data_IF_746277514973
#
_entry.id   IF_746277514973
#
_cell.length_a   1.000
_cell.length_b   1.000
_cell.length_c   1.000
_cell.angle_alpha   90.00
_cell.angle_beta   90.00
_cell.angle_gamma   90.00
#
_symmetry.space_group_name_H-M   'P 1'
#
loop_
_entity.id
_entity.type
_entity.pdbx_description
1 polymer ?
#
# COMPACT_ATOMS: atom_id res chain seq x y z
N UNK A 1 -4.35 22.67 5.79
CA UNK A 1 -4.96 22.58 7.27
C UNK A 1 -3.54 23.00 7.83
N UNK A 2 -3.96 23.85 9.03
CA UNK A 2 -2.83 24.07 10.25
C UNK A 2 -3.47 24.29 11.10
N UNK A 3 -2.39 24.02 12.08
CA UNK A 3 -3.01 23.29 13.51
C UNK A 3 -2.12 25.20 13.90
N UNK A 4 -3.31 25.48 15.26
CA UNK A 4 -3.03 27.00 15.65
C UNK A 4 -2.72 26.69 17.14
N UNK A 5 -2.20 27.51 17.93
CA UNK A 5 -1.51 27.27 18.98
C UNK A 5 0.20 27.11 18.95
N UNK A 6 0.36 27.45 20.20
CA UNK A 6 2.09 27.09 20.79
C UNK A 6 2.33 26.33 21.89
N UNK A 7 1.84 26.51 23.02
CA UNK A 7 2.23 25.97 24.13
C UNK A 7 0.76 24.84 24.43
N UNK A 8 -0.49 25.11 24.03
CA UNK A 8 -1.89 24.51 23.71
C UNK A 8 -2.39 24.42 22.26
N UNK A 9 -3.34 23.30 21.58
CA UNK A 9 -4.07 24.01 21.00
C UNK A 9 -5.07 24.70 21.43
N UNK A 10 -5.17 25.27 20.34
CA UNK A 10 -6.47 26.36 20.18
C UNK A 10 -7.09 26.24 18.98
N UNK A 11 -7.09 25.71 18.13
CA UNK A 11 -7.90 25.07 17.07
C UNK A 11 -7.46 24.89 15.86
N UNK A 12 -7.85 24.44 14.71
CA UNK A 12 -7.57 23.79 13.75
C UNK A 12 -8.12 25.30 12.40
N UNK A 13 -7.12 25.34 11.44
CA UNK A 13 -7.44 26.28 10.28
C UNK A 13 -7.80 25.68 8.94
N UNK A 14 -8.70 25.59 8.62
CA UNK A 14 -8.81 24.53 7.19
C UNK A 14 -9.14 25.63 6.30
N UNK A 15 -8.91 25.41 4.61
CA UNK A 15 -9.88 25.89 2.96
C UNK A 15 -10.32 24.89 2.56
N UNK A 16 -11.48 25.08 2.16
CA UNK A 16 -12.41 24.31 1.29
C UNK A 16 -11.21 24.17 -0.15
N UNK A 17 -11.03 22.88 -0.74
CA UNK A 17 -10.93 22.79 -1.93
C UNK A 17 -12.63 22.82 -2.25
N UNK A 18 -12.75 24.12 -2.93
CA UNK A 18 -13.84 23.75 -3.60
C UNK A 18 -13.36 23.77 -5.40
N UNK A 19 -14.00 22.92 -6.36
CA UNK A 19 -13.56 22.03 -7.00
C UNK A 19 -14.24 22.92 -8.50
N UNK A 20 -14.12 24.50 -8.47
CA UNK A 20 -14.09 25.32 -9.18
C UNK A 20 -12.92 26.43 -9.18
N UNK A 21 -11.84 26.98 -10.11
CA UNK A 21 -10.94 27.36 -10.19
C UNK A 21 -11.03 29.02 -10.53
N UNK A 22 -12.47 29.64 -10.60
CA UNK A 22 -12.99 30.59 -10.75
C UNK A 22 -12.95 31.56 -9.33
N UNK A 23 -12.52 30.99 -8.22
CA UNK A 23 -13.08 32.00 -7.16
C UNK A 23 -11.84 31.86 -6.18
N UNK A 24 -11.17 32.96 -6.27
CA UNK A 24 -9.80 33.80 -6.09
C UNK A 24 -9.86 33.85 -4.58
N UNK A 25 -10.31 33.48 -3.69
CA UNK A 25 -10.71 33.67 -1.95
C UNK A 25 -10.22 32.16 -1.57
N UNK A 26 -9.36 31.76 -1.33
CA UNK A 26 -9.44 30.59 -0.25
C UNK A 26 -9.89 30.72 0.63
N UNK A 27 -11.14 30.87 1.46
CA UNK A 27 -12.03 31.55 2.43
C UNK A 27 -11.48 30.60 3.58
N UNK A 28 -10.20 31.12 4.56
CA UNK A 28 -9.56 30.41 5.71
C UNK A 28 -10.95 30.00 6.57
N UNK A 29 -11.45 28.80 7.12
CA UNK A 29 -12.48 28.80 8.06
C UNK A 29 -11.34 28.34 9.52
N UNK A 30 -11.79 29.00 10.11
CA UNK A 30 -10.76 28.39 12.17
C UNK A 30 -12.32 27.84 12.82
N UNK A 31 -11.75 26.25 12.69
CA UNK A 31 -13.18 25.75 14.47
C UNK A 31 -11.74 25.94 15.82
N UNK A 32 -11.90 26.39 16.83
CA UNK A 32 -11.96 26.09 18.03
C UNK A 32 -11.66 25.24 18.48
N UNK A 33 -10.99 24.12 19.23
CA UNK A 33 -10.48 22.62 19.51
C UNK A 33 -9.59 22.49 20.63
N UNK A 34 -9.73 21.61 21.82
CA UNK A 34 -8.87 22.00 22.57
C UNK A 34 -8.06 20.62 22.75
N UNK A 35 -8.17 20.07 21.53
CA UNK A 35 -7.74 18.71 20.88
C UNK A 35 -8.27 18.09 19.49
N UNK A 36 -6.76 17.83 18.98
CA UNK A 36 -7.11 17.34 17.16
C UNK A 36 -6.82 15.81 17.22
N UNK A 37 -7.58 15.09 16.48
CA UNK A 37 -7.05 13.44 16.40
C UNK A 37 -6.57 13.63 14.62
N UNK A 38 -5.76 13.35 14.45
CA UNK A 38 -5.34 13.11 13.54
C UNK A 38 -6.06 10.99 12.88
N UNK A 39 -6.70 11.38 12.21
CA UNK A 39 -7.43 10.29 11.41
C UNK A 39 -7.20 10.01 9.81
N UNK A 40 -6.10 10.63 9.41
CA UNK A 40 -6.52 10.94 7.92
C UNK A 40 -5.88 9.37 7.11
N UNK A 41 -5.18 7.99 7.98
CA UNK A 41 -5.43 6.77 7.51
C UNK A 41 -3.62 6.62 7.09
N UNK A 42 -3.07 5.37 6.92
CA UNK A 42 -1.84 5.40 6.81
C UNK A 42 -1.45 5.16 5.35
N UNK A 43 -0.05 5.73 4.97
CA UNK A 43 0.63 4.73 4.01
C UNK A 43 1.30 4.05 4.13
N UNK A 44 2.14 3.05 3.41
CA UNK A 44 2.65 1.76 2.97
C UNK A 44 4.37 2.63 3.37
N UNK A 45 5.06 2.37 4.17
CA UNK A 45 6.01 2.19 4.28
C UNK A 45 7.08 1.46 3.31
N UNK A 46 7.62 2.03 2.60
CA UNK A 46 8.28 1.94 1.27
C UNK A 46 9.61 1.31 1.66
N UNK A 47 10.59 1.46 2.80
CA UNK A 47 11.47 0.97 2.58
C UNK A 47 12.43 -0.37 2.41
N UNK A 48 11.33 -1.30 2.58
CA UNK A 48 11.64 -2.80 2.45
C UNK A 48 11.41 -2.43 0.91
N UNK A 49 10.92 -2.02 0.28
CA UNK A 49 10.63 -2.09 -1.40
C UNK A 49 11.73 -1.61 -1.84
N UNK A 50 12.15 0.02 -1.37
CA UNK A 50 13.22 0.86 -2.04
C UNK A 50 14.53 0.24 -2.24
N UNK A 51 14.83 -0.94 -1.25
CA UNK A 51 15.94 -1.45 -1.06
C UNK A 51 16.15 -2.94 -1.29
N UNK A 52 15.26 -3.92 -2.16
CA UNK A 52 14.78 -4.55 -2.58
C UNK A 52 14.77 -4.71 -4.04
N UNK A 53 15.87 -4.76 -5.02
CA UNK A 53 15.62 -4.26 -6.36
C UNK A 53 14.60 -5.53 -7.21
N UNK A 54 13.60 -5.03 -8.00
CA UNK A 54 12.80 -6.04 -9.03
C UNK A 54 11.73 -5.88 -8.07
N UNK A 55 11.09 -5.32 -7.29
CA UNK A 55 9.63 -5.31 -6.81
C UNK A 55 9.17 -3.92 -6.73
N UNK A 56 8.35 -3.84 -7.80
CA UNK A 56 7.78 -2.62 -8.06
C UNK A 56 6.79 -2.27 -7.25
N UNK A 57 6.18 -0.95 -7.05
CA UNK A 57 5.06 -0.53 -6.30
C UNK A 57 4.28 0.41 -7.40
N UNK A 58 2.64 0.23 -7.14
CA UNK A 58 1.79 1.01 -7.88
C UNK A 58 2.18 2.68 -7.15
N UNK A 59 1.70 3.51 -7.84
CA UNK A 59 2.13 5.61 -7.42
C UNK A 59 1.33 5.61 -6.35
N UNK A 60 0.43 4.78 -5.71
CA UNK A 60 0.23 5.04 -3.83
C UNK A 60 1.48 4.72 -3.23
N UNK A 61 2.01 3.49 -3.62
CA UNK A 61 2.94 2.75 -2.89
C UNK A 61 3.06 1.57 -2.11
N UNK A 62 1.65 0.81 -3.19
CA UNK A 62 1.63 -0.67 -2.64
C UNK A 62 1.98 -1.95 -3.46
N UNK A 63 2.55 -2.87 -3.24
CA UNK A 63 2.99 -3.61 -4.24
C UNK A 63 2.32 -4.01 -5.14
N UNK A 64 2.58 -4.30 -6.46
CA UNK A 64 2.29 -4.66 -7.21
C UNK A 64 2.04 -6.70 -7.33
N UNK A 65 1.17 -7.05 -7.23
CA UNK A 65 1.27 -8.67 -7.48
C UNK A 65 0.71 -9.07 -8.74
N UNK A 66 0.91 -10.28 -8.82
CA UNK A 66 0.58 -11.23 -9.74
C UNK A 66 -1.06 -11.94 -9.69
N UNK A 67 -1.93 -12.10 -10.43
CA UNK A 67 -3.32 -13.01 -10.26
C UNK A 67 -2.73 -14.84 -10.74
N UNK A 68 -1.94 -14.65 -11.18
CA UNK A 68 -1.33 -15.93 -11.37
C UNK A 68 0.59 -16.20 -11.12
N UNK A 69 1.05 -17.15 -10.80
CA UNK A 69 0.30 -17.40 -9.42
C UNK A 69 0.04 -16.38 -8.29
N UNK A 70 -1.41 -16.30 -7.66
CA UNK A 70 -1.58 -15.14 -6.87
C UNK A 70 -0.82 -14.77 -5.95
N UNK A 71 -0.84 -13.28 -5.65
CA UNK A 71 -0.49 -12.70 -5.01
C UNK A 71 1.32 -12.77 -5.12
N UNK A 72 2.15 -13.21 -5.88
CA UNK A 72 3.59 -13.04 -6.24
C UNK A 72 3.41 -11.77 -7.35
N UNK A 73 4.57 -10.95 -6.66
CA UNK A 73 5.01 -9.87 -6.83
C UNK A 73 5.79 -10.03 -8.54
N UNK A 74 6.41 -8.91 -8.36
CA UNK A 74 7.24 -8.51 -10.32
C UNK A 74 8.53 -9.16 -10.07
N UNK A 75 8.94 -9.44 -8.60
CA UNK A 75 10.19 -10.46 -8.49
C UNK A 75 9.82 -11.93 -8.01
N UNK A 76 10.45 -12.74 -8.92
CA UNK A 76 10.35 -13.77 -9.18
C UNK A 76 10.65 -14.70 -7.41
N UNK A 77 9.54 -15.69 -7.40
CA UNK A 77 9.62 -16.20 -5.80
C UNK A 77 9.41 -15.51 -4.61
N UNK A 78 8.83 -14.14 -4.75
CA UNK A 78 8.79 -12.96 -3.79
C UNK A 78 7.29 -12.89 -3.90
N UNK A 79 6.50 -13.43 -2.38
CA UNK A 79 5.09 -13.10 -2.75
C UNK A 79 4.63 -11.78 -1.76
N UNK A 80 3.73 -11.41 -1.77
CA UNK A 80 2.93 -10.14 -0.78
C UNK A 80 1.38 -10.54 -1.09
N UNK A 81 0.85 -9.77 -0.14
CA UNK A 81 -0.80 -9.90 0.15
C UNK A 81 -1.33 -8.84 1.14
N UNK A 82 -2.33 -8.65 2.02
CA UNK A 82 -2.79 -7.57 2.54
C UNK A 82 -2.77 -6.56 2.51
N UNK A 83 -2.76 -5.51 3.38
CA UNK A 83 -2.41 -4.17 3.14
C UNK A 83 -1.48 -3.35 2.81
N UNK A 84 -0.54 -4.06 2.42
CA UNK A 84 0.87 -4.01 1.72
C UNK A 84 0.73 -3.79 -0.04
N UNK A 85 -0.79 -4.38 -0.29
CA UNK A 85 -1.03 -4.46 -1.62
C UNK A 85 -2.55 -4.22 -2.48
N UNK A 86 -3.27 -4.23 -1.25
CA UNK A 86 -4.49 -3.52 -1.38
C UNK A 86 -4.79 -2.91 -0.21
N UNK A 87 -3.66 -1.70 0.58
CA UNK A 87 -4.35 -0.54 1.58
C UNK A 87 -4.72 -1.20 2.91
N UNK A 88 -4.85 -0.19 3.54
CA UNK A 88 -5.51 -1.02 4.87
C UNK A 88 -6.45 -1.35 5.08
N UNK A 89 -7.15 -2.54 5.70
CA UNK A 89 -8.48 -2.74 5.10
C UNK A 89 -9.13 -3.66 6.79
N UNK A 90 -9.30 -4.47 6.76
CA UNK A 90 -9.93 -5.40 7.78
C UNK A 90 -8.89 -6.36 8.40
N UNK A 91 -8.85 -6.99 9.15
CA UNK A 91 -8.37 -8.74 9.90
C UNK A 91 -8.55 -9.99 9.21
N UNK A 92 -10.05 -9.92 8.80
CA UNK A 92 -10.80 -10.74 8.32
C UNK A 92 -10.15 -10.59 6.54
N UNK A 93 -10.18 -9.49 5.92
CA UNK A 93 -9.95 -9.55 4.99
C UNK A 93 -8.13 -9.61 4.73
N UNK A 94 -7.41 -9.36 5.41
CA UNK A 94 -5.57 -9.81 5.30
C UNK A 94 -5.43 -11.31 5.61
N UNK A 95 -6.22 -11.78 6.47
CA UNK A 95 -6.91 -13.39 6.65
C UNK A 95 -7.18 -13.95 5.09
N UNK A 96 -7.89 -13.68 4.50
CA UNK A 96 -8.67 -14.04 3.48
C UNK A 96 -7.52 -14.14 2.47
N UNK A 97 -7.05 -13.38 2.93
CA UNK A 97 -5.34 -12.82 1.40
C UNK A 97 -4.53 -13.67 1.55
N UNK A 98 -4.24 -13.82 2.76
CA UNK A 98 -3.01 -14.59 3.36
C UNK A 98 -3.26 -15.84 2.71
N UNK A 99 -4.22 -16.75 2.86
CA UNK A 99 -5.11 -18.14 2.16
C UNK A 99 -4.71 -17.94 1.28
N UNK A 100 -5.07 -17.18 0.23
CA UNK A 100 -4.90 -17.01 -1.10
C UNK A 100 -3.29 -17.35 -1.87
N UNK A 101 -3.07 -16.31 -1.05
CA UNK A 101 -1.44 -16.38 -1.14
C UNK A 101 -0.65 -17.82 -0.64
N UNK A 102 -0.80 -18.05 0.04
CA UNK A 102 -0.35 -19.36 0.31
C UNK A 102 -0.62 -20.54 -0.42
N UNK A 103 -1.95 -20.27 -1.22
CA UNK A 103 -2.35 -21.50 -2.10
C UNK A 103 -1.46 -20.95 -3.50
N UNK A 104 -1.09 -19.95 -3.92
CA UNK A 104 -0.15 -19.28 -4.97
C UNK A 104 1.64 -19.56 -5.10
N UNK A 105 1.58 -19.60 -3.67
CA UNK A 105 2.86 -20.14 -3.17
C UNK A 105 3.24 -21.58 -3.17
N UNK A 106 1.99 -22.69 -3.09
CA UNK A 106 2.10 -23.56 -3.01
C UNK A 106 2.42 -24.34 -4.96
N UNK A 107 1.58 -23.61 -5.87
CA UNK A 107 1.38 -23.89 -7.31
C UNK A 107 2.53 -23.31 -7.75
N UNK A 108 3.23 -22.62 -7.29
CA UNK A 108 4.36 -22.04 -7.34
C UNK A 108 5.95 -22.75 -7.81
N UNK A 109 5.48 -23.42 -6.10
CA UNK A 109 6.77 -24.33 -5.76
C UNK A 109 6.47 -26.06 -6.52
N UNK A 110 5.07 -26.31 -6.61
CA UNK A 110 4.68 -27.36 -7.02
C UNK A 110 5.64 -27.50 -8.71
N UNK A 111 4.78 -26.17 -9.65
CA UNK A 111 5.39 -25.81 -11.11
C UNK A 111 7.11 -25.96 -10.82
N UNK A 112 7.63 -25.03 -9.92
CA UNK A 112 8.93 -24.95 -9.88
C UNK A 112 9.52 -26.56 -9.58
N UNK A 113 9.19 -27.62 -9.46
CA UNK A 113 9.39 -28.62 -9.30
C UNK A 113 9.30 -29.29 -10.08
N UNK A 114 8.44 -28.91 -10.92
CA UNK A 114 8.12 -29.88 -12.29
C UNK A 114 8.88 -29.16 -13.38
N UNK A 115 9.41 -28.18 -13.18
CA UNK A 115 10.06 -27.86 -14.12
C UNK A 115 11.49 -28.22 -14.18
N UNK A 116 12.21 -28.63 -12.50
CA UNK A 116 13.38 -29.25 -12.55
C UNK A 116 13.54 -30.96 -12.73
N UNK A 117 12.25 -31.00 -12.59
CA UNK A 117 12.20 -32.76 -12.85
C UNK A 117 12.59 -32.99 -14.69
N UNK A 118 11.50 -32.20 -15.31
CA UNK A 118 11.82 -31.94 -16.63
C UNK A 118 13.12 -31.58 -17.57
N UNK A 119 14.15 -31.25 -16.36
CA UNK A 119 15.27 -30.11 -17.22
C UNK A 119 15.22 -28.92 -17.57
N UNK A 120 14.16 -28.32 -17.32
CA UNK A 120 13.63 -26.90 -17.79
C UNK A 120 14.25 -25.58 -16.84
N UNK A 121 15.04 -25.48 -17.27
CA UNK A 121 15.96 -24.03 -15.82
C UNK A 121 14.51 -22.79 -15.82
N UNK A 122 14.16 -22.33 -14.96
CA UNK A 122 13.38 -21.45 -14.85
C UNK A 122 14.44 -20.08 -15.10
N UNK A 123 14.21 -19.16 -16.01
CA UNK A 123 15.23 -18.09 -15.84
C UNK A 123 15.17 -17.18 -15.10
N UNK A 124 16.34 -17.09 -14.12
CA UNK A 124 16.41 -16.07 -13.24
C UNK A 124 16.06 -14.35 -13.56
N UNK A 125 15.04 -14.39 -14.12
CA UNK A 125 15.08 -12.75 -14.64
C UNK A 125 15.65 -12.14 -13.69
N UNK A 126 16.40 -11.08 -14.21
CA UNK A 126 17.76 -10.31 -13.88
C UNK A 126 16.94 -9.51 -12.74
#
# INVERSE_FOLDING_TARGET
LRFMGTNKVLGLQYSSLSAEPSVNQQQRTFINADKIIIAIGQKPSNQIISTTPGIEVTPDGFVKTKDRPYGMSTKHGVFSGGDVVHGPATVVLAMKEAKKVATGIVQYVEAKKLMEECGLKIEKDL
#
